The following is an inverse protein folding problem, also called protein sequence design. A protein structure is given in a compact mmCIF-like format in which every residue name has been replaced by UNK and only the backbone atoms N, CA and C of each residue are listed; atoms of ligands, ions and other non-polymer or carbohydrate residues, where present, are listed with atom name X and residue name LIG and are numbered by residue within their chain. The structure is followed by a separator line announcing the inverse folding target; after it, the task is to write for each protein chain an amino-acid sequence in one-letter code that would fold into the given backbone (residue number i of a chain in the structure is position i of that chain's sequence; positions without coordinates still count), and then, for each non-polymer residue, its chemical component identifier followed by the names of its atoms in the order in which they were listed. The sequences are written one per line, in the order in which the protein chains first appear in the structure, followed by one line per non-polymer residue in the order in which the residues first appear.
data_IF_649531514294
#
_entry.id   IF_649531514294
#
_cell.length_a   1.000
_cell.length_b   1.000
_cell.length_c   1.000
_cell.angle_alpha   90.00
_cell.angle_beta   90.00
_cell.angle_gamma   90.00
#
_symmetry.space_group_name_H-M   'P 1'
#
loop_
_entity.id
_entity.type
_entity.pdbx_description
1 polymer ?
#
# COMPACT_ATOMS: atom_id res chain seq x y z
N UNK A 1 16.54 25.85 13.97
CA UNK A 1 15.58 25.53 13.50
C UNK A 1 14.67 25.76 15.31
N UNK A 2 13.53 26.42 14.84
CA UNK A 2 12.53 26.60 16.37
C UNK A 2 12.64 25.43 16.61
N UNK A 3 12.65 25.63 18.35
CA UNK A 3 11.92 24.24 18.96
C UNK A 3 10.51 24.30 18.33
N UNK A 4 9.56 24.87 18.81
CA UNK A 4 8.20 24.84 18.82
C UNK A 4 7.86 24.13 17.51
N UNK A 5 8.43 24.43 15.94
CA UNK A 5 8.47 23.40 14.98
C UNK A 5 8.88 22.02 15.15
N UNK A 6 9.87 22.08 15.66
CA UNK A 6 10.90 20.52 16.15
C UNK A 6 9.24 19.93 16.94
N UNK A 7 9.20 20.56 17.93
CA UNK A 7 8.10 19.66 19.32
C UNK A 7 6.84 19.64 18.46
N UNK A 8 6.03 20.43 17.35
CA UNK A 8 4.99 20.20 17.02
C UNK A 8 5.25 18.77 15.90
N UNK A 9 6.21 18.83 15.32
CA UNK A 9 6.64 17.41 14.11
C UNK A 9 6.68 16.25 15.31
N UNK A 10 7.28 16.13 16.37
CA UNK A 10 7.27 15.31 17.28
C UNK A 10 5.78 14.76 17.26
N UNK A 11 5.23 15.88 18.06
CA UNK A 11 3.42 15.52 19.02
C UNK A 11 2.50 14.84 17.45
N UNK A 12 2.79 15.36 15.82
CA UNK A 12 1.84 15.02 15.20
C UNK A 12 2.37 13.24 14.70
N UNK A 13 3.94 12.96 15.33
CA UNK A 13 4.43 11.50 14.60
C UNK A 13 4.83 10.50 15.71
N UNK A 14 4.01 9.58 16.78
CA UNK A 14 3.10 8.70 16.03
C UNK A 14 1.77 10.40 17.07
N UNK A 15 0.40 10.27 16.64
CA UNK A 15 -0.86 11.35 16.94
C UNK A 15 -1.91 10.50 18.28
N UNK A 16 -1.34 10.07 19.38
CA UNK A 16 -2.73 9.80 20.19
C UNK A 16 -3.28 10.84 20.53
N UNK A 17 -4.39 10.76 21.57
CA UNK A 17 -5.33 11.50 22.44
C UNK A 17 -4.69 12.52 23.11
N UNK A 18 -3.45 12.77 23.75
CA UNK A 18 -2.71 13.54 24.38
C UNK A 18 -1.53 14.69 23.91
N UNK A 19 -1.11 14.05 22.90
CA UNK A 19 -0.15 14.44 21.85
C UNK A 19 -0.89 15.28 21.05
N UNK A 20 -2.32 15.23 20.49
CA UNK A 20 -3.34 15.85 19.18
C UNK A 20 -3.35 16.98 20.47
N UNK A 21 -3.89 17.35 22.03
CA UNK A 21 -4.13 18.06 22.52
C UNK A 21 -3.12 18.88 22.83
N UNK A 22 -1.56 18.51 23.35
CA UNK A 22 -0.21 20.01 23.02
C UNK A 22 -0.17 20.10 21.96
N UNK A 23 -0.47 19.44 20.74
CA UNK A 23 -0.15 19.80 19.72
C UNK A 23 -0.98 21.35 19.45
N UNK A 24 -3.04 20.99 19.58
CA UNK A 24 -3.83 22.00 19.96
C UNK A 24 -3.22 23.12 20.38
N UNK A 25 -2.92 23.25 21.36
CA UNK A 25 -2.29 24.21 22.66
C UNK A 25 -1.18 25.07 22.18
N UNK A 26 -0.18 24.32 21.50
CA UNK A 26 0.69 24.91 20.73
C UNK A 26 0.74 25.75 19.28
N UNK A 27 0.06 24.67 18.25
CA UNK A 27 -0.41 25.22 17.27
C UNK A 27 -1.70 26.64 17.76
N UNK A 28 -2.21 26.42 18.60
CA UNK A 28 -3.25 28.08 19.25
C UNK A 28 -2.12 29.33 20.21
N UNK A 29 -1.24 28.96 20.26
CA UNK A 29 -0.08 29.56 20.41
C UNK A 29 0.50 30.45 19.60
N UNK A 30 0.81 29.60 18.40
CA UNK A 30 1.65 30.05 17.43
C UNK A 30 0.35 30.59 16.23
N UNK A 31 -0.72 30.81 16.51
CA UNK A 31 -1.45 31.68 15.28
C UNK A 31 -1.19 32.77 16.31
N UNK A 32 -1.18 33.39 14.51
CA UNK A 32 -0.64 35.03 14.87
C UNK A 32 0.80 35.36 15.22
N UNK A 33 1.56 34.57 15.24
CA UNK A 33 2.79 34.87 14.91
C UNK A 33 3.57 34.39 13.89
N UNK A 34 4.82 34.81 13.31
CA UNK A 34 5.27 34.96 12.69
C UNK A 34 5.87 33.34 11.95
N UNK A 35 5.45 32.63 12.79
CA UNK A 35 5.81 30.64 12.57
C UNK A 35 4.10 29.94 12.24
N UNK A 36 3.43 31.12 12.16
CA UNK A 36 1.72 30.48 11.44
C UNK A 36 2.20 29.65 10.37
N UNK A 37 2.40 30.37 9.33
CA UNK A 37 2.44 29.64 8.20
C UNK A 37 3.08 28.22 8.09
N UNK A 38 4.75 28.53 8.83
CA UNK A 38 5.34 27.02 9.05
C UNK A 38 4.66 26.02 10.04
N UNK A 39 4.04 26.62 11.11
CA UNK A 39 2.97 25.27 11.95
C UNK A 39 2.20 25.20 10.91
N UNK A 40 1.28 25.30 10.16
CA UNK A 40 0.37 25.13 9.53
C UNK A 40 0.92 24.14 8.01
N UNK A 41 1.97 24.64 7.70
CA UNK A 41 3.13 23.50 6.58
C UNK A 41 2.95 22.74 7.59
N UNK A 42 3.42 22.26 8.28
CA UNK A 42 3.72 20.75 9.35
C UNK A 42 2.54 20.46 9.29
N UNK A 43 1.34 21.04 9.86
CA UNK A 43 0.12 20.18 9.84
C UNK A 43 -0.46 19.45 8.70
N UNK A 44 0.13 20.47 7.35
CA UNK A 44 -0.38 19.95 6.22
C UNK A 44 0.31 18.79 5.46
N UNK A 45 1.31 19.07 6.12
CA UNK A 45 2.44 18.06 5.80
C UNK A 45 2.46 16.36 5.79
N UNK A 46 0.75 16.24 5.23
CA UNK A 46 0.32 14.46 5.16
C UNK A 46 -0.77 14.36 5.53
N UNK A 47 -1.55 13.94 4.17
CA UNK A 47 -2.87 14.09 4.55
C UNK A 47 -3.76 13.36 5.46
N UNK A 48 -2.91 12.42 6.33
CA UNK A 48 -3.61 12.12 7.56
C UNK A 48 -3.35 12.32 8.83
N UNK A 49 -2.40 13.19 9.04
CA UNK A 49 -2.88 14.10 9.88
C UNK A 49 -3.79 15.53 10.22
N UNK A 50 -3.82 16.06 9.05
CA UNK A 50 -5.22 16.54 9.17
C UNK A 50 -6.36 15.96 9.33
N UNK A 51 -6.77 14.87 8.97
CA UNK A 51 -8.21 13.98 9.59
C UNK A 51 -7.92 13.55 10.82
N UNK A 52 -7.00 13.28 11.35
CA UNK A 52 -6.55 12.71 12.71
C UNK A 52 -6.73 13.97 13.95
N UNK A 53 -6.43 15.04 13.29
CA UNK A 53 -5.87 15.99 14.48
C UNK A 53 -7.10 16.59 14.39
N UNK A 54 -8.26 16.74 13.37
CA UNK A 54 -9.87 17.11 13.56
C UNK A 54 -10.34 16.80 14.55
N UNK A 55 -10.38 14.92 14.33
CA UNK A 55 -11.18 14.02 15.23
C UNK A 55 -10.60 14.30 16.63
N UNK A 56 -9.24 14.33 17.28
CA UNK A 56 -8.92 14.58 18.09
C UNK A 56 -9.16 16.26 19.14
N UNK A 57 -8.46 16.99 18.16
CA UNK A 57 -9.33 18.66 18.32
C UNK A 57 -10.84 18.72 18.91
N UNK A 58 -11.34 18.19 18.26
CA UNK A 58 -13.19 18.25 18.57
C UNK A 58 -13.44 17.43 19.53
N UNK A 59 -12.41 16.61 20.27
CA UNK A 59 -12.83 15.79 21.23
C UNK A 59 -12.10 16.98 22.72
N UNK A 60 -10.71 17.42 22.47
CA UNK A 60 -9.96 18.05 23.05
C UNK A 60 -10.00 19.83 23.82
N UNK A 61 -11.08 19.90 23.09
CA UNK A 61 -11.59 21.30 23.20
C UNK A 61 -11.82 21.82 24.02
N UNK A 62 -11.03 22.37 25.24
CA UNK A 62 -11.12 23.45 26.33
C UNK A 62 -10.74 24.54 26.21
N UNK A 63 -11.78 25.85 25.80
CA UNK A 63 -12.01 26.99 26.03
C UNK A 63 -10.31 27.82 25.73
N UNK A 64 -9.62 27.92 24.23
CA UNK A 64 -9.25 28.90 24.35
C UNK A 64 -9.09 29.32 23.01
N UNK A 65 -9.51 31.05 22.93
CA UNK A 65 -10.50 31.81 21.86
C UNK A 65 -9.37 31.88 20.93
N UNK A 66 -9.86 31.64 19.88
CA UNK A 66 -8.73 31.46 18.05
C UNK A 66 -8.58 33.38 17.41
N UNK A 67 -8.24 34.32 18.27
CA UNK A 67 -7.71 35.14 18.14
C UNK A 67 -6.51 35.42 17.03
N UNK A 68 -6.97 36.01 15.46
CA UNK A 68 -6.19 35.61 14.43
C UNK A 68 -6.65 35.15 13.18
N UNK A 69 -6.60 36.20 12.49
CA UNK A 69 -7.33 35.81 10.89
C UNK A 69 -6.15 35.43 9.87
N UNK A 70 -5.07 34.90 10.16
CA UNK A 70 -4.07 33.83 9.18
C UNK A 70 -4.95 32.67 9.20
N UNK A 71 -3.88 31.75 8.31
CA UNK A 71 -4.24 30.49 7.74
C UNK A 71 -4.65 29.52 8.80
N UNK A 72 -3.87 29.72 9.69
CA UNK A 72 -3.60 28.21 10.59
C UNK A 72 -4.71 28.98 11.68
N UNK A 73 -4.88 29.92 12.09
CA UNK A 73 -6.18 30.62 13.00
C UNK A 73 -7.78 29.75 12.08
N UNK A 74 -7.55 30.33 11.24
CA UNK A 74 -8.89 29.33 10.16
C UNK A 74 -8.76 28.15 10.28
N UNK A 75 -7.85 27.31 10.03
CA UNK A 75 -7.79 25.87 10.15
C UNK A 75 -8.01 25.33 11.24
N UNK A 76 -7.25 25.76 12.39
CA UNK A 76 -8.20 25.44 13.85
C UNK A 76 -9.32 25.81 13.91
N UNK A 77 -9.96 26.87 13.48
CA UNK A 77 -10.93 27.53 13.73
C UNK A 77 -12.64 26.60 13.05
N UNK A 78 -11.94 26.00 11.58
CA UNK A 78 -12.69 24.72 11.10
C UNK A 78 -13.07 23.50 11.61
N UNK A 79 -11.95 23.33 12.44
CA UNK A 79 -11.37 22.31 13.70
C UNK A 79 -12.43 22.08 14.83
N UNK A 80 -12.74 23.51 14.97
CA UNK A 80 -13.77 23.64 16.49
C UNK A 80 -14.98 22.99 16.47
N UNK A 81 -15.42 22.33 18.01
CA UNK A 81 -16.38 21.89 18.27
C UNK A 81 -17.84 22.54 18.15
N UNK A 82 -17.97 23.94 18.45
CA UNK A 82 -19.07 25.11 17.94
C UNK A 82 -19.11 24.45 16.32
N UNK A 83 -20.33 24.54 15.93
CA UNK A 83 -20.61 24.33 15.04
C UNK A 83 -20.40 25.59 13.98
N UNK A 84 -20.88 26.64 14.85
CA UNK A 84 -21.03 28.20 14.27
C UNK A 84 -19.82 28.77 13.88
N UNK A 85 -18.57 28.28 14.92
CA UNK A 85 -17.41 28.55 14.70
C UNK A 85 -16.49 28.14 13.44
N UNK A 86 -17.03 26.69 13.06
CA UNK A 86 -17.00 26.33 11.83
C UNK A 86 -17.48 26.82 10.45
N UNK A 87 -18.85 27.23 10.64
CA UNK A 87 -19.12 28.12 9.65
C UNK A 87 -18.65 29.16 9.16
N UNK A 88 -18.50 29.86 10.06
CA UNK A 88 -17.85 31.22 10.25
C UNK A 88 -16.48 31.17 8.89
N UNK A 89 -15.41 29.99 10.15
CA UNK A 89 -14.32 29.60 9.08
C UNK A 89 -13.96 29.19 7.76
N UNK A 90 -15.68 28.27 7.03
CA UNK A 90 -15.44 27.61 6.09
C UNK A 90 -15.99 29.35 5.48
N UNK A 91 -16.80 29.62 5.14
CA UNK A 91 -17.15 31.32 4.84
C UNK A 91 -15.72 32.03 4.56
N UNK A 92 -15.31 32.16 5.75
CA UNK A 92 -13.51 32.95 5.47
C UNK A 92 -12.52 32.50 4.57
N UNK A 93 -12.65 30.79 4.72
CA UNK A 93 -11.80 30.12 3.92
C UNK A 93 -12.10 30.15 2.49
N UNK A 94 -13.44 30.57 2.19
CA UNK A 94 -13.93 30.45 0.86
C UNK A 94 -14.11 31.65 0.16
N UNK A 95 -13.32 33.09 0.72
CA UNK A 95 -13.52 34.18 0.59
C UNK A 95 -12.00 34.61 0.08
N UNK A 96 -10.92 33.55 0.84
CA UNK A 96 -9.29 33.78 0.95
C UNK A 96 -9.05 32.43 0.33
N UNK A 97 -9.30 31.31 -0.69
CA UNK A 97 -8.94 29.96 -0.58
C UNK A 97 -7.55 30.03 -0.76
N UNK A 98 -7.18 29.10 0.08
CA UNK A 98 -5.46 28.66 -0.45
C UNK A 98 -5.15 27.09 -0.46
N UNK A 99 -4.11 26.91 -0.98
CA UNK A 99 -3.67 25.13 -1.18
C UNK A 99 -3.71 24.80 0.12
N UNK A 100 -3.52 25.20 1.31
CA UNK A 100 -3.11 24.86 2.86
C UNK A 100 -4.32 24.99 3.53
N UNK A 101 -5.55 25.59 2.98
CA UNK A 101 -6.70 25.63 4.00
C UNK A 101 -7.72 24.45 2.90
N UNK A 102 -7.02 23.92 1.85
CA UNK A 102 -8.35 22.97 0.97
C UNK A 102 -8.32 21.97 1.76
N UNK A 103 -7.59 21.08 2.51
CA UNK A 103 -7.71 19.67 3.29
C UNK A 103 -8.67 20.38 4.23
N UNK A 104 -8.96 21.21 5.28
CA UNK A 104 -9.66 21.97 5.86
C UNK A 104 -11.06 21.91 5.56
N UNK A 105 -11.28 22.70 4.76
CA UNK A 105 -12.62 22.73 4.13
C UNK A 105 -13.08 21.64 3.23
N UNK A 106 -12.39 20.86 2.46
CA UNK A 106 -12.79 19.44 2.44
C UNK A 106 -13.74 18.29 3.16
N UNK A 107 -12.89 18.24 4.48
CA UNK A 107 -13.11 18.17 5.80
C UNK A 107 -14.93 18.36 6.04
N UNK A 108 -15.09 19.66 5.90
CA UNK A 108 -16.30 19.99 6.38
C UNK A 108 -17.31 19.59 5.69
N UNK A 109 -17.12 19.41 4.25
CA UNK A 109 -18.28 19.12 3.23
C UNK A 109 -18.63 17.61 3.54
N UNK A 110 -18.27 17.04 4.71
CA UNK A 110 -19.32 16.26 5.18
C UNK A 110 -19.22 16.29 6.58
N UNK A 111 -19.68 17.34 7.01
CA UNK A 111 -19.59 17.86 8.68
C UNK A 111 -21.41 17.63 8.90
N UNK A 112 -21.36 16.81 10.33
CA UNK A 112 -22.61 16.62 10.81
C UNK A 112 -23.57 17.54 10.71
N UNK A 113 -22.84 18.96 11.18
CA UNK A 113 -23.65 19.84 11.36
C UNK A 113 -24.74 20.27 9.73
N UNK A 114 -25.61 20.18 9.51
CA UNK A 114 -26.12 21.04 7.92
C UNK A 114 -25.68 22.15 7.34
N UNK A 115 -25.68 23.05 8.27
CA UNK A 115 -25.04 24.39 7.94
C UNK A 115 -23.76 24.37 7.28
N UNK A 116 -22.72 23.93 8.28
CA UNK A 116 -21.18 23.81 8.13
C UNK A 116 -21.35 22.98 6.69
N UNK A 117 -21.98 21.68 6.59
CA UNK A 117 -21.81 21.11 5.04
C UNK A 117 -22.09 22.06 4.09
N UNK A 118 -23.26 22.03 3.88
CA UNK A 118 -24.21 23.02 2.60
C UNK A 118 -23.18 24.62 2.47
N UNK A 119 -22.58 25.19 3.23
CA UNK A 119 -21.35 26.00 2.72
C UNK A 119 -20.22 25.42 2.95
N UNK A 120 -19.91 24.38 3.24
CA UNK A 120 -18.66 23.93 2.96
C UNK A 120 -18.66 23.04 1.31
N UNK A 121 -19.73 22.56 1.20
CA UNK A 121 -19.78 22.37 -0.14
C UNK A 121 -19.74 23.34 -1.44
N UNK A 122 -20.65 24.36 -1.49
CA UNK A 122 -20.83 25.46 -1.66
C UNK A 122 -19.53 26.31 -1.81
N UNK A 123 -18.41 26.73 -1.18
CA UNK A 123 -17.31 27.20 -1.38
C UNK A 123 -16.32 26.16 -1.54
N UNK A 124 -16.24 24.74 -1.69
CA UNK A 124 -15.25 24.57 -2.39
C UNK A 124 -15.88 24.29 -3.92
N UNK A 125 -17.22 24.39 -4.12
CA UNK A 125 -17.49 24.53 -5.87
C UNK A 125 -16.86 25.61 -6.43
N UNK A 126 -17.07 26.81 -5.22
CA UNK A 126 -16.44 28.04 -6.22
C UNK A 126 -15.08 28.27 -5.84
N UNK A 127 -14.50 27.58 -5.12
CA UNK A 127 -13.08 27.36 -5.06
C UNK A 127 -12.02 26.70 -6.14
N UNK A 128 -12.95 25.11 -6.55
CA UNK A 128 -12.10 24.96 -7.56
C UNK A 128 -12.38 25.47 -8.76
N UNK A 129 -13.54 26.43 -9.24
CA UNK A 129 -14.68 26.56 -10.36
C UNK A 129 -13.41 27.87 -10.58
N UNK A 130 -12.79 28.65 -9.32
CA UNK A 130 -11.96 30.07 -9.78
C UNK A 130 -10.63 29.55 -9.59
N UNK A 131 -10.05 28.44 -9.37
CA UNK A 131 -8.42 27.81 -9.50
C UNK A 131 -8.34 26.16 -9.01
N UNK A 132 -8.79 26.13 -10.36
CA UNK A 132 -8.66 24.41 -10.48
C UNK A 132 -7.47 23.83 -9.71
N UNK A 133 -6.42 24.60 -9.53
CA UNK A 133 -5.25 24.05 -8.96
C UNK A 133 -4.78 23.82 -7.67
N UNK A 134 -6.26 23.58 -6.94
CA UNK A 134 -7.04 24.01 -5.81
C UNK A 134 -6.61 22.23 -5.07
N UNK A 135 -7.41 21.93 -6.53
CA UNK A 135 -8.03 20.45 -6.52
C UNK A 135 -6.68 19.16 -5.79
N UNK A 136 -5.35 19.77 -6.56
CA UNK A 136 -4.45 18.85 -6.01
C UNK A 136 -4.03 18.97 -4.16
N UNK A 137 -3.84 20.28 -3.59
CA UNK A 137 -3.96 20.25 -2.18
C UNK A 137 -4.92 19.44 -1.54
N UNK A 138 -6.41 19.66 -2.33
CA UNK A 138 -7.59 18.64 -1.67
C UNK A 138 -7.81 17.19 -1.44
N UNK A 139 -6.72 16.78 -2.62
CA UNK A 139 -7.07 15.23 -3.19
C UNK A 139 -6.59 14.02 -2.14
N UNK A 140 -5.39 14.74 -1.61
CA UNK A 140 -4.79 13.43 0.23
C UNK A 140 -5.77 13.30 1.02
N UNK A 141 -6.67 14.23 1.16
CA UNK A 141 -7.79 13.80 1.91
C UNK A 141 -8.98 13.56 1.33
N UNK A 142 -9.62 14.16 0.18
CA UNK A 142 -10.41 13.33 -0.49
C UNK A 142 -10.51 11.50 -0.51
N UNK A 143 -9.19 11.23 -0.79
CA UNK A 143 -8.92 9.51 -1.17
C UNK A 143 -8.88 9.21 0.30
N UNK A 144 -8.89 9.64 1.35
CA UNK A 144 -8.99 9.28 2.46
C UNK A 144 -10.13 9.13 2.80
N UNK A 145 -10.93 9.89 2.72
CA UNK A 145 -12.37 10.16 3.20
C UNK A 145 -13.34 9.09 2.33
N UNK A 146 -12.63 8.78 1.24
CA UNK A 146 -13.17 7.92 0.60
C UNK A 146 -12.82 6.39 1.17
N UNK A 147 -12.16 6.08 1.60
CA UNK A 147 -11.73 5.08 2.65
C UNK A 147 -12.63 4.82 4.12
N UNK A 148 -13.19 5.70 4.44
CA UNK A 148 -13.98 5.81 5.87
C UNK A 148 -15.37 5.30 5.81
N UNK A 149 -15.79 5.82 6.88
CA UNK A 149 -17.12 5.65 6.82
C UNK A 149 -17.80 6.81 6.38
N UNK A 150 -17.02 7.81 5.47
CA UNK A 150 -17.81 9.29 5.20
C UNK A 150 -17.99 8.73 3.76
N UNK A 151 -19.06 9.59 3.45
CA UNK A 151 -20.06 10.02 2.19
C UNK A 151 -18.66 11.25 1.27
N UNK A 152 -17.51 10.40 1.06
CA UNK A 152 -16.97 11.23 0.02
C UNK A 152 -17.17 11.46 -1.29
N UNK A 153 -18.33 10.72 -1.85
CA UNK A 153 -18.89 11.09 -2.93
C UNK A 153 -18.80 12.72 -4.14
N UNK A 154 -19.96 13.70 -3.46
CA UNK A 154 -19.61 14.45 -3.59
C UNK A 154 -18.31 15.52 -3.81
N UNK A 155 -17.08 15.12 -2.76
CA UNK A 155 -16.05 16.00 -2.91
C UNK A 155 -15.24 15.48 -3.49
N UNK A 156 -15.28 13.92 -3.92
CA UNK A 156 -14.35 12.84 -4.88
C UNK A 156 -14.73 13.08 -6.23
N UNK A 157 -16.06 13.82 -6.40
CA UNK A 157 -16.35 14.07 -8.06
C UNK A 157 -16.05 15.22 -8.23
N UNK A 158 -16.50 16.61 -7.30
CA UNK A 158 -15.69 17.89 -7.87
C UNK A 158 -14.45 18.18 -8.11
N UNK A 159 -13.35 17.28 -7.26
CA UNK A 159 -12.18 17.61 -7.26
C UNK A 159 -11.31 16.78 -8.64
N UNK A 160 -12.42 15.53 -8.51
CA UNK A 160 -11.78 14.99 -10.13
C UNK A 160 -12.75 15.80 -11.14
N UNK A 161 -13.21 16.56 -11.39
CA UNK A 161 -13.92 17.01 -12.49
C UNK A 161 -13.01 18.12 -12.75
N UNK A 162 -12.18 18.91 -12.28
CA UNK A 162 -11.26 20.17 -12.42
C UNK A 162 -9.86 19.48 -12.30
N UNK A 163 -9.71 17.99 -12.17
CA UNK A 163 -7.78 17.83 -12.66
C UNK A 163 -8.18 17.83 -14.25
N UNK A 164 -7.10 18.53 -14.69
CA UNK A 164 -6.53 18.61 -16.01
C UNK A 164 -5.88 17.06 -16.62
N UNK A 165 -5.55 16.66 -17.34
CA UNK A 165 -4.51 15.04 -17.90
C UNK A 165 -3.26 15.63 -17.05
N UNK A 166 -2.77 16.69 -17.49
CA UNK A 166 -1.48 17.28 -17.30
C UNK A 166 -1.51 17.00 -15.59
N UNK A 167 -2.07 17.57 -14.85
CA UNK A 167 -2.32 17.39 -13.47
C UNK A 167 -2.40 15.72 -13.04
N UNK A 168 -3.03 14.91 -13.73
CA UNK A 168 -3.12 13.78 -13.48
C UNK A 168 -1.66 12.69 -13.69
N UNK A 169 -0.92 12.98 -14.99
CA UNK A 169 0.19 13.11 -15.00
C UNK A 169 1.09 13.12 -14.22
N UNK A 170 1.29 14.24 -13.57
CA UNK A 170 2.26 14.70 -12.17
C UNK A 170 2.02 13.90 -10.98
N UNK A 171 0.34 13.85 -10.83
CA UNK A 171 -0.13 12.92 -9.24
C UNK A 171 0.29 11.29 -9.55
N UNK A 172 0.48 10.97 -10.54
CA UNK A 172 1.08 9.34 -11.21
C UNK A 172 2.45 9.43 -10.24
N UNK A 173 3.33 10.13 -10.25
CA UNK A 173 4.59 10.01 -9.44
C UNK A 173 4.19 10.29 -7.83
N UNK A 174 2.91 11.08 -7.23
CA UNK A 174 3.09 10.81 -5.62
C UNK A 174 3.62 9.95 -4.92
N UNK A 175 4.56 10.46 -3.87
CA UNK A 175 4.89 9.22 -3.09
C UNK A 175 3.53 8.95 -2.35
N UNK A 176 2.50 9.79 -2.65
CA UNK A 176 1.37 9.07 -1.20
C UNK A 176 0.97 8.28 -2.45
N UNK A 177 0.78 6.61 -2.27
CA UNK A 177 -0.16 5.51 -2.56
C UNK A 177 -1.28 6.01 -3.22
N UNK A 178 -2.25 6.64 -2.31
CA UNK A 178 -3.67 7.09 -2.38
C UNK A 178 -3.53 7.75 -3.41
N UNK A 179 -3.02 9.02 -3.29
CA UNK A 179 -3.07 9.65 -4.95
C UNK A 179 -2.64 8.94 -6.05
N UNK A 180 -1.82 8.58 -6.13
CA UNK A 180 -0.62 8.00 -7.42
C UNK A 180 -2.03 6.46 -7.94
N UNK A 181 -2.93 6.50 -6.99
CA UNK A 181 -3.99 5.10 -7.37
C UNK A 181 -4.85 6.00 -7.97
N UNK A 182 -5.83 6.75 -7.73
CA UNK A 182 -6.61 7.39 -7.62
C UNK A 182 -6.55 8.59 -9.04
N UNK A 183 -5.07 9.33 -9.30
CA UNK A 183 -4.60 9.23 -10.35
C UNK A 183 -4.44 8.23 -11.82
N UNK A 184 -3.89 6.92 -10.96
CA UNK A 184 -4.00 6.03 -12.52
C UNK A 184 -5.26 5.43 -12.64
N UNK A 185 -6.58 5.66 -11.36
CA UNK A 185 -7.80 5.38 -11.82
C UNK A 185 -8.49 6.12 -12.91
N UNK A 186 -7.91 7.35 -13.22
CA UNK A 186 -8.57 8.72 -14.03
C UNK A 186 -7.82 8.73 -14.99
N UNK A 187 -6.48 8.42 -15.24
CA UNK A 187 -5.48 9.22 -16.29
C UNK A 187 -5.62 8.44 -16.99
N UNK A 188 -5.04 8.67 -18.77
CA UNK A 188 -5.36 7.92 -20.05
C UNK A 188 -3.82 7.90 -20.05
N UNK A 189 -2.95 7.69 -19.39
CA UNK A 189 -1.59 7.59 -19.54
C UNK A 189 -1.07 6.88 -20.74
N UNK A 190 0.05 7.16 -21.64
CA UNK A 190 0.58 6.78 -22.78
C UNK A 190 1.05 5.47 -22.13
N UNK A 191 0.91 4.28 -23.19
CA UNK A 191 2.09 3.01 -23.20
C UNK A 191 3.22 3.16 -22.50
N UNK A 192 4.07 4.14 -22.91
CA UNK A 192 5.20 4.60 -22.64
C UNK A 192 5.50 5.11 -21.17
N UNK A 193 4.30 5.45 -20.32
CA UNK A 193 4.22 6.36 -19.34
C UNK A 193 3.65 5.24 -18.24
N UNK A 194 2.77 4.45 -18.19
CA UNK A 194 2.56 2.85 -18.18
C UNK A 194 3.48 1.77 -17.84
N UNK A 195 4.46 1.98 -18.84
CA UNK A 195 5.74 0.96 -18.92
C UNK A 195 6.60 1.50 -17.74
N UNK A 196 6.98 2.56 -17.72
CA UNK A 196 7.80 4.05 -17.21
C UNK A 196 7.39 3.62 -15.60
N UNK A 197 5.83 3.43 -15.20
CA UNK A 197 5.41 3.62 -13.72
C UNK A 197 5.51 1.77 -13.32
N UNK A 198 5.64 0.85 -14.19
CA UNK A 198 5.78 -0.23 -13.67
C UNK A 198 7.10 -0.71 -13.38
N UNK A 199 7.92 -0.25 -13.94
CA UNK A 199 9.46 -0.20 -13.68
C UNK A 199 9.99 0.55 -12.34
N UNK A 200 9.27 1.92 -12.12
CA UNK A 200 9.69 3.24 -11.35
C UNK A 200 8.79 3.26 -10.18
N UNK A 201 7.63 2.94 -10.23
CA UNK A 201 6.83 2.98 -9.29
C UNK A 201 7.24 2.35 -7.95
N UNK A 202 7.35 3.19 -6.92
CA UNK A 202 7.54 2.34 -5.30
C UNK A 202 5.99 1.45 -4.81
N UNK A 203 5.28 1.94 -5.20
CA UNK A 203 3.73 1.35 -4.97
C UNK A 203 3.42 -0.23 -5.85
N UNK A 204 3.54 -1.27 -4.98
CA UNK A 204 3.05 -2.56 -5.81
C UNK A 204 1.63 -2.34 -6.13
N UNK A 205 0.57 -1.85 -5.71
CA UNK A 205 -0.72 -1.60 -5.87
C UNK A 205 -0.48 -0.69 -7.61
N UNK A 206 0.07 0.59 -7.18
CA UNK A 206 -0.20 0.81 -8.70
C UNK A 206 0.69 0.35 -9.91
N UNK A 207 1.75 -0.37 -9.63
CA UNK A 207 2.33 -1.01 -10.49
C UNK A 207 1.86 -1.93 -11.05
N UNK A 208 1.36 -3.19 -10.22
CA UNK A 208 0.28 -4.07 -10.99
C UNK A 208 -0.77 -3.76 -11.44
N UNK A 209 -1.49 -2.43 -11.30
CA UNK A 209 -2.95 -1.55 -12.01
C UNK A 209 -2.59 -1.34 -13.71
N UNK A 210 -0.99 -0.91 -13.75
CA UNK A 210 -0.37 -0.35 -14.55
C UNK A 210 -0.20 -1.79 -15.77
N UNK A 211 0.72 -2.87 -14.69
CA UNK A 211 0.73 -3.79 -15.46
C UNK A 211 -0.47 -4.13 -16.51
N UNK A 212 -1.53 -4.51 -15.44
CA UNK A 212 -2.73 -4.94 -16.11
C UNK A 212 -3.46 -4.32 -17.23
N UNK A 213 -2.89 -3.06 -17.58
CA UNK A 213 -3.47 -1.91 -18.22
C UNK A 213 -2.78 -2.09 -19.39
N UNK A 214 -1.74 -2.37 -19.57
CA UNK A 214 -1.06 -2.58 -20.46
C UNK A 214 -0.77 -3.95 -20.97
N UNK A 215 -1.08 -4.71 -20.22
CA UNK A 215 -1.21 -6.70 -20.65
C UNK A 215 -2.64 -6.86 -21.11
N UNK A 216 -3.82 -5.94 -20.59
CA UNK A 216 -5.16 -6.12 -21.42
C UNK A 216 -5.45 -5.36 -23.22
N UNK A 217 -4.60 -4.03 -22.83
CA UNK A 217 -4.07 -3.72 -24.51
C UNK A 217 -3.68 -4.22 -25.44
N UNK A 218 -2.24 -4.74 -24.96
CA UNK A 218 -1.52 -5.83 -25.57
C UNK A 218 -2.09 -6.69 -26.17
N UNK A 219 -3.19 -7.89 -25.10
CA UNK A 219 -3.74 -8.90 -25.68
C UNK A 219 -4.96 -8.02 -26.42
N UNK A 220 -5.61 -7.30 -26.39
CA UNK A 220 -6.51 -6.53 -27.66
C UNK A 220 -5.76 -6.56 -28.96
N UNK A 221 -4.89 -5.75 -29.08
CA UNK A 221 -4.17 -5.52 -29.93
C UNK A 221 -2.66 -6.36 -30.55
N UNK A 222 -3.08 -7.35 -29.93
CA UNK A 222 -1.94 -8.72 -30.32
C UNK A 222 -0.73 -8.32 -30.21
N UNK A 223 -0.17 -8.07 -29.30
CA UNK A 223 1.40 -7.11 -29.07
C UNK A 223 1.83 -8.08 -27.88
N UNK A 224 2.45 -9.15 -28.95
CA UNK A 224 2.96 -10.10 -27.72
C UNK A 224 4.28 -9.67 -27.37
N UNK A 225 5.08 -8.86 -27.70
CA UNK A 225 6.55 -8.47 -27.46
C UNK A 225 6.14 -7.56 -26.22
N UNK A 226 5.21 -6.68 -26.41
CA UNK A 226 4.70 -5.81 -24.51
C UNK A 226 4.22 -7.37 -23.39
N UNK A 227 3.73 -8.42 -23.66
CA UNK A 227 3.80 -8.60 -22.73
C UNK A 227 5.39 -9.95 -22.38
N UNK A 228 5.62 -10.12 -23.13
CA UNK A 228 6.80 -10.43 -22.93
C UNK A 228 8.20 -9.23 -22.32
N UNK A 229 8.12 -8.32 -22.57
CA UNK A 229 8.45 -7.57 -21.54
C UNK A 229 8.27 -7.30 -20.59
N UNK A 230 7.07 -7.25 -19.82
CA UNK A 230 6.34 -7.67 -18.93
C UNK A 230 6.46 -8.62 -18.19
N UNK A 231 6.80 -9.63 -18.47
CA UNK A 231 7.25 -10.86 -18.07
C UNK A 231 8.54 -11.46 -17.46
N UNK A 232 9.53 -10.29 -18.36
CA UNK A 232 10.95 -9.95 -17.89
C UNK A 232 10.92 -9.15 -16.94
N UNK A 233 9.82 -8.28 -16.20
CA UNK A 233 9.95 -7.53 -14.92
C UNK A 233 9.94 -7.93 -13.47
N UNK A 234 11.05 -8.32 -12.67
CA UNK A 234 11.40 -8.89 -11.74
C UNK A 234 10.27 -8.90 -10.41
N UNK A 235 9.31 -7.94 -10.81
CA UNK A 235 8.41 -7.78 -9.73
C UNK A 235 7.26 -9.29 -10.24
N UNK A 236 6.92 -10.04 -9.15
CA UNK A 236 6.09 -11.17 -9.43
C UNK A 236 4.64 -10.84 -9.52
N UNK A 237 3.76 -9.66 -9.07
CA UNK A 237 2.42 -9.29 -9.93
C UNK A 237 2.50 -8.94 -11.16
N UNK A 238 3.81 -8.31 -11.46
CA UNK A 238 3.85 -7.66 -13.27
C UNK A 238 3.75 -9.13 -13.81
N UNK A 239 4.72 -10.36 -13.67
CA UNK A 239 4.76 -11.43 -14.67
C UNK A 239 3.71 -11.93 -14.15
N UNK A 240 3.10 -12.31 -13.06
CA UNK A 240 1.60 -12.80 -13.45
C UNK A 240 0.48 -12.70 -14.44
N UNK A 241 0.68 -11.48 -14.14
CA UNK A 241 -0.36 -10.57 -15.49
C UNK A 241 -0.03 -10.84 -16.54
N UNK A 242 1.46 -10.80 -16.62
CA UNK A 242 1.97 -11.13 -18.20
C UNK A 242 1.66 -12.10 -19.36
N UNK A 243 1.88 -13.62 -17.63
CA UNK A 243 2.19 -14.75 -18.09
C UNK A 243 0.46 -15.03 -18.71
N UNK A 244 -0.62 -14.42 -17.83
CA UNK A 244 -2.11 -14.61 -18.47
C UNK A 244 -2.32 -13.96 -19.44
N UNK A 245 -2.05 -12.65 -20.02
CA UNK A 245 -1.98 -12.65 -21.20
C UNK A 245 -1.42 -13.15 -22.14
N UNK A 246 -0.01 -13.71 -22.43
CA UNK A 246 0.59 -14.57 -22.97
C UNK A 246 -0.28 -15.86 -23.26
N UNK A 247 -0.68 -16.32 -21.91
CA UNK A 247 -1.65 -17.68 -22.48
C UNK A 247 -3.02 -17.35 -23.14
N UNK A 248 -3.19 -16.30 -23.03
CA UNK A 248 -4.28 -15.65 -23.96
C UNK A 248 -3.93 -15.92 -25.14
N UNK A 249 -2.90 -15.23 -25.99
CA UNK A 249 -2.63 -15.09 -27.23
C UNK A 249 -2.13 -16.06 -27.32
N UNK A 250 -2.25 -17.53 -26.65
CA UNK A 250 -1.57 -18.75 -27.06
C UNK A 250 -0.28 -19.41 -26.89
N UNK A 251 0.76 -18.56 -26.01
CA UNK A 251 2.28 -18.30 -25.92
C UNK A 251 2.30 -19.29 -24.55
N UNK A 252 1.79 -20.35 -24.73
CA UNK A 252 1.74 -21.47 -23.26
C UNK A 252 3.47 -22.06 -23.47
N UNK A 253 4.12 -22.38 -24.35
CA UNK A 253 4.99 -22.77 -24.13
C UNK A 253 6.14 -21.77 -23.80
N UNK A 254 6.17 -20.78 -24.02
CA UNK A 254 7.03 -19.23 -23.05
C UNK A 254 6.13 -19.41 -21.46
N UNK A 255 4.87 -19.41 -21.42
CA UNK A 255 4.15 -19.55 -20.08
C UNK A 255 4.90 -20.41 -19.24
N UNK A 256 5.05 -21.56 -20.01
CA UNK A 256 6.03 -22.96 -19.38
C UNK A 256 7.33 -22.88 -18.58
N UNK A 257 8.08 -21.97 -19.57
CA UNK A 257 9.11 -21.99 -18.87
C UNK A 257 9.80 -21.17 -17.32
N UNK A 258 8.31 -20.60 -17.14
CA UNK A 258 8.23 -19.78 -15.29
C UNK A 258 7.98 -21.05 -14.39
N UNK A 259 7.86 -22.51 -14.72
CA UNK A 259 7.68 -23.35 -13.79
C UNK A 259 8.25 -23.41 -12.56
N UNK A 260 9.71 -22.73 -12.72
CA UNK A 260 10.84 -22.40 -11.65
C UNK A 260 10.55 -21.47 -11.17
N UNK A 261 9.94 -20.32 -11.48
CA UNK A 261 9.79 -19.18 -10.52
C UNK A 261 9.76 -18.72 -9.12
N UNK A 262 10.48 -17.70 -8.63
CA UNK A 262 10.63 -17.90 -7.11
C UNK A 262 8.76 -17.30 -6.70
N UNK A 263 7.55 -16.81 -7.37
CA UNK A 263 6.75 -16.60 -6.98
C UNK A 263 5.52 -18.10 -6.84
N UNK A 264 5.26 -18.17 -5.51
CA UNK A 264 4.08 -19.51 -5.95
C UNK A 264 2.82 -19.18 -7.01
N UNK A 265 2.43 -18.02 -7.52
CA UNK A 265 1.47 -17.25 -7.92
C UNK A 265 2.08 -17.98 -9.52
N UNK A 266 3.32 -17.62 -9.81
CA UNK A 266 3.43 -16.98 -11.03
C UNK A 266 3.77 -19.00 -11.43
N UNK A 267 4.56 -19.51 -11.05
CA UNK A 267 4.54 -21.23 -10.75
C UNK A 267 3.36 -21.80 -11.25
N UNK A 268 2.48 -21.52 -10.28
CA UNK A 268 1.07 -21.80 -10.28
C UNK A 268 0.35 -21.38 -11.71
N UNK A 269 0.50 -20.18 -12.40
CA UNK A 269 0.12 -20.11 -13.91
C UNK A 269 1.11 -20.83 -14.99
N UNK A 270 2.25 -20.69 -14.58
CA UNK A 270 3.09 -21.51 -15.54
C UNK A 270 2.71 -22.99 -15.52
N UNK A 271 2.27 -23.58 -14.49
CA UNK A 271 1.98 -25.53 -14.09
C UNK A 271 0.43 -25.53 -14.87
N UNK A 272 -0.11 -24.36 -15.10
CA UNK A 272 -1.65 -24.68 -15.47
C UNK A 272 -1.24 -24.73 -16.90
N UNK A 273 -0.59 -24.48 -18.37
CA UNK A 273 -0.08 -24.77 -19.35
C UNK A 273 0.19 -26.48 -19.40
N UNK A 274 -0.18 -27.22 -18.72
CA UNK A 274 0.20 -28.61 -18.51
C UNK A 274 1.77 -29.11 -18.79
N UNK A 275 2.63 -28.34 -18.46
CA UNK A 275 4.18 -28.78 -18.67
C UNK A 275 4.12 -30.48 -17.37
N UNK A 276 5.07 -30.66 -17.83
CA UNK A 276 5.54 -31.82 -16.29
C UNK A 276 6.23 -30.87 -15.19
N UNK A 277 5.59 -30.40 -14.65
CA UNK A 277 6.24 -29.19 -13.64
C UNK A 277 7.20 -30.17 -12.36
N UNK A 278 6.81 -31.23 -12.05
CA UNK A 278 7.37 -32.55 -11.14
C UNK A 278 8.98 -33.07 -11.89
N UNK A 279 8.54 -33.31 -13.36
CA UNK A 279 9.96 -33.23 -13.52
C UNK A 279 10.60 -31.85 -13.42
N UNK A 280 10.24 -31.17 -14.28
CA UNK A 280 11.45 -29.36 -14.39
C UNK A 280 12.03 -29.33 -13.03
N UNK A 281 11.25 -29.58 -11.87
CA UNK A 281 11.60 -29.44 -10.15
C UNK A 281 12.63 -30.44 -10.09
N UNK A 282 12.39 -31.49 -10.20
CA UNK A 282 13.63 -32.47 -9.76
C UNK A 282 14.87 -32.21 -10.87
N UNK A 283 14.69 -31.74 -11.69
CA UNK A 283 15.69 -31.49 -13.04
C UNK A 283 16.56 -30.39 -12.63
N UNK A 284 16.10 -29.59 -11.41
CA UNK A 284 16.48 -28.40 -11.78
C UNK A 284 17.30 -27.32 -10.28
N UNK A 285 18.57 -27.37 -10.20
CA UNK A 285 19.12 -26.75 -8.79
C UNK A 285 18.49 -25.39 -8.78
N UNK A 286 17.75 -24.46 -8.37
CA UNK A 286 17.23 -23.21 -8.47
C UNK A 286 15.84 -23.45 -6.95
N UNK A 287 16.20 -22.09 -6.57
CA UNK A 287 14.75 -22.41 -5.16
C UNK A 287 13.56 -21.98 -5.76
N UNK A 288 13.35 -21.49 -6.90
CA UNK A 288 11.90 -22.24 -7.53
C UNK A 288 11.34 -23.43 -7.46
N UNK A 289 12.63 -24.00 -8.28
CA UNK A 289 12.24 -25.74 -8.10
C UNK A 289 12.26 -26.29 -6.62
N UNK A 290 13.50 -25.90 -6.11
CA UNK A 290 13.03 -26.46 -4.58
C UNK A 290 11.53 -26.09 -3.84
N UNK A 291 10.64 -24.83 -3.93
CA UNK A 291 9.65 -24.18 -3.68
C UNK A 291 9.07 -24.98 -4.28
N UNK A 292 8.76 -25.27 -5.56
CA UNK A 292 7.70 -25.64 -6.78
C UNK A 292 7.29 -27.43 -6.00
N UNK A 293 8.91 -28.06 -5.67
CA UNK A 293 8.66 -29.49 -5.21
C UNK A 293 8.35 -29.67 -4.26
N UNK A 294 8.21 -28.77 -2.81
CA UNK A 294 7.62 -28.60 -1.38
C UNK A 294 6.60 -28.01 -1.78
N UNK A 295 5.63 -27.72 -2.63
CA UNK A 295 4.40 -27.16 -2.95
C UNK A 295 3.78 -28.74 -3.31
N UNK A 296 4.14 -29.42 -4.55
CA UNK A 296 3.29 -30.08 -4.84
C UNK A 296 3.91 -31.72 -5.40
N UNK A 297 5.09 -31.60 -4.59
CA UNK A 297 6.01 -33.59 -4.31
C UNK A 297 5.54 -33.81 -3.88
N UNK A 298 5.62 -35.26 -3.37
CA UNK A 298 5.77 -36.42 -2.90
C UNK A 298 6.74 -37.09 -1.43
N UNK A 299 6.34 -37.94 -0.94
CA UNK A 299 7.02 -38.37 -0.44
C UNK A 299 8.24 -38.80 -0.71
N UNK A 300 8.24 -39.41 -2.17
CA UNK A 300 8.88 -39.95 -2.98
C UNK A 300 9.75 -38.71 -3.51
N UNK A 301 10.21 -37.57 -3.46
CA UNK A 301 10.56 -36.53 -3.83
C UNK A 301 11.96 -36.31 -2.38
N UNK A 302 11.26 -36.68 -1.67
CA UNK A 302 12.74 -35.92 -0.21
C UNK A 302 14.06 -36.12 -1.02
N UNK A 303 14.44 -37.31 -1.24
CA UNK A 303 15.62 -37.54 -1.66
C UNK A 303 16.28 -36.40 -2.48
N UNK A 304 15.74 -36.06 -3.35
CA UNK A 304 15.86 -34.95 -4.45
C UNK A 304 15.95 -33.73 -3.80
N UNK A 305 14.74 -33.82 -2.99
CA UNK A 305 14.70 -32.34 -2.26
C UNK A 305 15.92 -32.07 -1.19
N UNK A 306 16.40 -32.91 -0.74
CA UNK A 306 17.85 -32.78 -0.03
C UNK A 306 18.85 -32.70 -0.30
N UNK A 307 19.11 -33.45 -1.51
CA UNK A 307 20.09 -33.19 -2.40
C UNK A 307 20.06 -31.96 -3.78
N UNK A 308 19.29 -31.18 -3.78
CA UNK A 308 19.20 -29.63 -4.36
C UNK A 308 19.09 -28.77 -3.19
N UNK A 309 18.82 -28.91 -1.85
CA UNK A 309 19.04 -28.14 -0.53
C UNK A 309 20.70 -27.91 -0.61
N UNK A 310 21.17 -28.90 -0.50
CA UNK A 310 22.80 -29.39 -0.23
C UNK A 310 23.68 -28.76 -1.44
N UNK A 311 22.91 -28.29 -2.73
CA UNK A 311 23.40 -27.87 -3.84
C UNK A 311 24.11 -26.56 -3.80
N UNK A 312 25.50 -26.09 -4.01
CA UNK A 312 25.96 -24.92 -3.90
C UNK A 312 25.24 -23.42 -4.10
N UNK A 313 24.60 -23.63 -5.62
CA UNK A 313 23.76 -22.90 -6.31
C UNK A 313 22.42 -22.08 -5.25
N UNK A 314 21.92 -23.48 -4.53
CA UNK A 314 20.69 -23.05 -3.68
C UNK A 314 21.44 -22.96 -2.15
N UNK A 315 22.20 -23.26 -1.59
CA UNK A 315 22.76 -23.62 -0.27
C UNK A 315 22.38 -21.92 0.55
N UNK A 316 23.07 -20.74 -0.24
CA UNK A 316 22.48 -19.40 0.54
C UNK A 316 21.03 -19.33 0.50
N UNK A 317 20.52 -19.61 -0.49
CA UNK A 317 18.91 -19.16 -0.44
C UNK A 317 18.09 -20.40 0.06
N UNK A 318 18.92 -21.37 0.38
CA UNK A 318 18.22 -23.10 0.92
C UNK A 318 17.83 -22.69 2.24
N UNK A 319 18.26 -21.76 3.17
CA UNK A 319 18.01 -21.69 4.90
C UNK A 319 16.54 -21.06 5.20
N UNK A 320 16.27 -20.36 3.69
CA UNK A 320 14.66 -20.07 3.74
C UNK A 320 13.64 -20.56 2.77
N UNK A 321 13.94 -21.60 2.23
CA UNK A 321 13.20 -22.40 1.36
C UNK A 321 13.03 -23.91 2.14
N UNK A 322 13.93 -24.05 2.90
CA UNK A 322 13.95 -25.33 3.86
C UNK A 322 12.87 -25.55 4.74
N UNK A 323 11.72 -24.48 4.74
CA UNK A 323 10.96 -24.54 5.92
C UNK A 323 9.49 -25.10 5.15
N UNK A 324 9.10 -25.12 3.78
CA UNK A 324 8.05 -26.14 3.06
C UNK A 324 8.75 -27.23 2.69
N UNK A 325 9.92 -27.68 2.31
CA UNK A 325 11.00 -28.59 2.05
C UNK A 325 11.30 -29.67 3.64
N UNK A 326 11.51 -28.93 4.61
CA UNK A 326 11.08 -29.94 5.99
C UNK A 326 9.57 -30.09 6.25
N UNK A 327 8.82 -29.49 5.50
CA UNK A 327 7.12 -29.84 5.62
C UNK A 327 7.47 -31.29 4.73
N UNK A 328 7.62 -31.84 3.63
CA UNK A 328 7.97 -32.75 2.87
C UNK A 328 8.54 -34.22 3.29
N UNK A 329 10.21 -33.72 4.05
CA UNK A 329 11.04 -34.31 4.32
C UNK A 329 10.88 -34.59 5.79
N UNK A 330 10.10 -33.85 6.83
CA UNK A 330 9.45 -34.20 8.12
C UNK A 330 8.69 -35.54 7.70
N UNK A 331 7.78 -36.08 6.83
CA UNK A 331 7.17 -36.91 6.79
C UNK A 331 8.51 -38.52 6.57
N UNK A 332 9.37 -38.09 6.50
CA UNK A 332 10.19 -39.18 6.38
C UNK A 332 11.56 -39.95 6.80
N UNK A 333 12.07 -38.52 7.93
CA UNK A 333 13.23 -39.07 8.83
C UNK A 333 13.27 -37.79 9.54
N UNK A 334 12.51 -37.43 10.95
CA UNK A 334 12.77 -36.44 12.19
C UNK A 334 14.43 -36.22 12.38
N UNK A 335 15.23 -37.52 11.55
CA UNK A 335 17.01 -36.79 12.24
C UNK A 335 17.33 -35.98 11.28
N UNK A 336 17.33 -35.56 10.23
CA UNK A 336 18.25 -34.37 9.85
C UNK A 336 17.84 -33.09 10.45
N UNK A 337 16.64 -32.61 10.39
CA UNK A 337 16.07 -31.15 11.07
C UNK A 337 16.44 -31.26 12.33
N UNK A 338 17.05 -32.13 13.32
CA UNK A 338 17.25 -32.01 14.78
C UNK A 338 18.57 -31.65 14.95
N UNK A 339 19.73 -32.10 13.94
CA UNK A 339 21.04 -31.81 13.97
C UNK A 339 21.28 -30.23 13.87
N UNK A 340 20.36 -29.68 13.76
CA UNK A 340 20.77 -28.29 12.69
C UNK A 340 19.69 -27.29 13.53
N UNK A 341 18.75 -27.76 14.36
CA UNK A 341 18.28 -27.03 15.09
C UNK A 341 18.63 -25.45 15.72
N UNK A 342 20.31 -25.73 16.29
CA UNK A 342 21.17 -24.23 16.83
C UNK A 342 21.23 -23.42 16.07
N UNK A 343 20.56 -23.67 14.74
CA UNK A 343 21.02 -22.87 13.35
C UNK A 343 20.18 -21.93 13.34
N UNK A 344 18.84 -22.18 13.50
CA UNK A 344 17.62 -21.46 13.25
C UNK A 344 17.66 -19.98 14.26
N UNK A 345 16.84 -18.98 13.42
CA UNK A 345 16.78 -17.81 14.39
C UNK A 345 15.32 -18.07 15.50
N UNK A 346 14.41 -17.14 16.42
CA UNK A 346 13.24 -17.42 16.60
C UNK A 346 12.83 -17.29 15.61
N UNK A 347 12.50 -16.28 15.18
CA UNK A 347 10.92 -16.44 14.24
C UNK A 347 11.46 -17.42 12.86
N UNK A 348 12.50 -17.87 12.41
CA UNK A 348 12.20 -19.14 12.02
C UNK A 348 11.68 -20.24 12.25
N UNK A 349 12.26 -20.30 13.94
CA UNK A 349 11.05 -21.38 14.65
C UNK A 349 9.81 -21.20 14.75
N UNK A 350 9.30 -20.01 15.05
CA UNK A 350 8.02 -19.42 15.13
C UNK A 350 7.29 -20.10 13.67
N UNK A 351 7.44 -19.56 12.43
CA UNK A 351 7.21 -20.02 11.48
C UNK A 351 7.18 -21.64 11.11
N UNK A 352 8.42 -22.39 11.18
CA UNK A 352 8.38 -23.84 11.57
C UNK A 352 6.94 -24.73 12.00
N UNK A 353 6.75 -24.06 13.19
CA UNK A 353 5.86 -24.38 13.89
C UNK A 353 4.43 -24.15 13.47
N UNK A 354 4.02 -22.69 12.84
CA UNK A 354 2.73 -22.37 12.09
C UNK A 354 2.90 -23.45 10.66
N UNK A 355 4.09 -23.58 10.38
CA UNK A 355 3.74 -24.47 9.25
C UNK A 355 3.18 -26.43 9.65
N UNK A 356 3.85 -26.73 10.64
CA UNK A 356 3.89 -28.05 11.06
C UNK A 356 2.07 -28.41 11.44
N UNK A 357 1.98 -27.08 12.51
CA UNK A 357 0.29 -27.11 12.73
C UNK A 357 -1.05 -27.34 11.38
N UNK A 358 -0.37 -27.20 10.53
CA UNK A 358 -0.75 -26.48 9.02
C UNK A 358 -1.72 -28.19 8.80
N UNK A 359 -0.55 -28.52 8.74
CA UNK A 359 -0.36 -30.07 8.16
C UNK A 359 -0.79 -31.47 9.17
N UNK A 360 -0.20 -30.94 10.12
CA UNK A 360 -0.14 -32.19 11.25
C UNK A 360 -1.83 -33.24 10.97
N UNK A 361 -2.76 -32.62 10.85
CA UNK A 361 -3.98 -33.71 9.89
C UNK A 361 -3.68 -34.96 8.90
N UNK A 362 -2.36 -34.45 8.14
CA UNK A 362 -1.89 -35.23 6.95
C UNK A 362 -0.78 -36.17 7.18
N UNK A 363 -0.13 -35.87 8.54
CA UNK A 363 1.15 -36.59 9.18
C UNK A 363 0.09 -37.63 10.29
N UNK A 364 0.83 -39.04 10.16
CA UNK A 364 1.01 -40.48 11.27
C UNK A 364 0.60 -39.03 12.53
N UNK A 365 -0.28 -39.85 13.36
CA UNK A 365 -0.63 -39.06 14.30
C UNK A 365 0.48 -39.62 15.36
N UNK A 366 1.35 -40.37 15.37
CA UNK A 366 2.83 -40.31 16.17
C UNK A 366 4.11 -39.11 15.96
N UNK A 367 4.15 -38.54 14.71
CA UNK A 367 4.42 -37.81 14.15
C UNK A 367 4.69 -36.55 14.82
N UNK A 368 3.78 -36.05 14.99
CA UNK A 368 3.48 -34.46 15.26
C UNK A 368 3.69 -33.95 16.68
N UNK A 369 3.44 -34.41 17.73
CA UNK A 369 3.52 -34.18 19.40
C UNK A 369 5.11 -34.04 19.28
N UNK A 370 6.20 -34.91 18.85
CA UNK A 370 7.16 -35.20 18.95
C UNK A 370 8.23 -33.83 18.02
N UNK A 371 7.34 -33.89 16.75
CA UNK A 371 8.11 -32.62 15.84
C UNK A 371 7.87 -31.41 16.49
N UNK A 372 6.94 -31.24 17.28
CA UNK A 372 6.65 -29.52 17.78
C UNK A 372 7.31 -29.77 19.38
N UNK A 373 7.44 -30.65 20.05
CA UNK A 373 7.81 -30.70 20.83
C UNK A 373 9.29 -30.13 21.08
N UNK A 374 10.09 -30.24 19.85
CA UNK A 374 11.48 -30.04 19.52
C UNK A 374 11.79 -29.05 18.92
N UNK A 375 10.64 -27.48 18.87
CA UNK A 375 10.32 -26.38 18.35
C UNK A 375 10.39 -25.25 19.26
N UNK A 376 10.10 -26.22 20.25
CA UNK A 376 9.84 -25.17 21.82
C UNK A 376 11.25 -25.80 22.59
#
# INVERSE_FOLDING_TARGET
MDPELTELRRLLHPMDADSAVRAARLLTRVAGTADADAALAVLVDGPNRVSRFDRWFRRAWEATGLAGGDALALALSACHRDGRVREKAVRDIAAAPSPELMPFLVLRTEDWVPQVREAARVALVLALDRSPGLAEAALGVVVRMARGRRDAAFVRRQVAAVLDPDALDRLLGSPDLLVAAFALERATPSNERLLALVRTTPHVRVRAAAAERLAREAVWTNRIEVLRELAAVPSPEVRSVALVGLTRLGATAEVAEHVADRSPLVRALARATGVDALARYRAEASRGAVDGLAEIGSVADADVLLALLDHPRVEPLARLAEHDALRLASVVRGEGVLARRSEFTPEERGELRAGLERVAGRLPERAVPGLLMLLD
#
